data_IF_011707390820
#
_entry.id   IF_011707390820
#
_cell.length_a   1.000
_cell.length_b   1.000
_cell.length_c   1.000
_cell.angle_alpha   90.00
_cell.angle_beta   90.00
_cell.angle_gamma   90.00
#
_symmetry.space_group_name_H-M   'P 1'
#
loop_
_entity.id
_entity.type
_entity.pdbx_description
1 polymer ?
#
# COMPACT_ATOMS: atom_id res chain seq x y z
N UNK A 1 6.79 -12.06 27.66
CA UNK A 1 6.94 -11.27 26.18
C UNK A 1 7.53 -10.02 26.23
N UNK A 2 8.25 -9.65 26.17
CA UNK A 2 7.81 -8.21 25.55
C UNK A 2 7.53 -7.61 24.70
N UNK A 3 6.61 -6.67 24.30
CA UNK A 3 6.23 -6.10 23.12
C UNK A 3 7.19 -5.98 22.15
N UNK A 4 7.42 -6.94 20.74
CA UNK A 4 8.37 -6.35 19.87
C UNK A 4 8.29 -5.33 19.42
N UNK A 5 9.38 -3.81 19.62
CA UNK A 5 9.54 -2.58 18.90
C UNK A 5 9.27 -2.45 17.60
N UNK A 6 8.92 -3.72 16.41
CA UNK A 6 9.04 -4.22 15.13
C UNK A 6 8.36 -4.16 14.23
N UNK A 7 6.93 -2.78 14.83
CA UNK A 7 5.91 -3.05 13.59
C UNK A 7 6.51 -2.51 12.43
N UNK A 8 6.06 -2.02 11.32
CA UNK A 8 6.29 -2.04 10.08
C UNK A 8 6.09 -0.19 9.79
N UNK A 9 5.51 -0.12 10.91
CA UNK A 9 4.61 1.39 10.46
C UNK A 9 5.82 2.33 11.46
N UNK A 10 7.27 1.57 12.32
CA UNK A 10 8.17 2.83 12.45
C UNK A 10 9.37 2.86 11.60
N UNK A 11 9.37 2.24 10.79
CA UNK A 11 10.24 2.08 9.57
C UNK A 11 9.75 2.87 8.44
N UNK A 12 8.33 3.57 8.38
CA UNK A 12 8.00 4.46 7.54
C UNK A 12 9.33 5.29 7.23
N UNK A 13 9.88 5.35 5.92
CA UNK A 13 10.86 6.37 5.99
C UNK A 13 10.52 7.96 5.25
N UNK A 14 9.56 7.94 5.79
CA UNK A 14 8.83 9.68 5.62
C UNK A 14 8.61 10.27 4.16
N UNK A 15 7.41 10.53 3.87
CA UNK A 15 6.75 11.06 2.66
C UNK A 15 7.53 11.54 1.68
N UNK A 16 8.81 12.12 1.54
CA UNK A 16 9.39 12.40 0.46
C UNK A 16 10.06 11.41 -0.40
N UNK A 17 10.86 10.44 0.63
CA UNK A 17 10.71 8.61 0.36
C UNK A 17 9.73 8.07 -0.54
N UNK A 18 8.93 8.05 0.05
CA UNK A 18 7.33 7.19 -0.22
C UNK A 18 6.67 8.36 -1.86
N UNK A 19 7.12 9.74 -1.93
CA UNK A 19 6.85 10.15 -2.98
C UNK A 19 7.54 10.00 -4.15
N UNK A 20 8.98 9.71 -4.13
CA UNK A 20 9.91 9.15 -4.67
C UNK A 20 9.93 8.08 -5.55
N UNK A 21 9.35 7.52 -4.24
CA UNK A 21 8.78 5.79 -4.82
C UNK A 21 7.60 5.77 -5.51
N UNK A 22 7.00 6.03 -5.02
CA UNK A 22 5.29 6.55 -6.23
C UNK A 22 5.78 6.86 -7.35
N UNK A 23 6.58 8.14 -7.74
CA UNK A 23 6.83 8.58 -9.37
C UNK A 23 7.56 7.10 -9.96
N UNK A 24 7.75 6.23 -9.53
CA UNK A 24 8.49 4.97 -10.17
C UNK A 24 7.74 4.32 -11.02
N UNK A 25 6.02 4.71 -10.96
CA UNK A 25 5.24 3.38 -11.51
C UNK A 25 4.26 4.59 -12.27
N UNK A 26 4.50 6.12 -12.87
CA UNK A 26 3.85 6.20 -13.60
C UNK A 26 2.76 5.71 -14.39
N UNK A 27 4.21 5.44 -15.45
CA UNK A 27 4.30 4.28 -16.89
C UNK A 27 3.03 3.41 -16.45
N UNK A 28 3.47 2.42 -15.38
CA UNK A 28 2.67 0.85 -14.94
C UNK A 28 1.19 1.54 -14.59
N UNK A 29 0.95 2.76 -13.91
CA UNK A 29 0.11 3.09 -13.75
C UNK A 29 -1.62 3.59 -14.97
N UNK A 30 -0.87 4.07 -16.13
CA UNK A 30 -1.41 4.30 -17.29
C UNK A 30 -2.27 2.77 -17.91
N UNK A 31 -1.53 1.81 -17.53
CA UNK A 31 -2.17 0.83 -18.15
C UNK A 31 -3.03 0.04 -17.51
N UNK A 32 -3.29 0.32 -16.10
CA UNK A 32 -4.79 0.02 -15.06
C UNK A 32 -5.82 0.60 -15.99
N UNK A 33 -6.85 -0.09 -16.21
CA UNK A 33 -7.90 0.02 -16.89
C UNK A 33 -9.07 0.38 -15.42
N UNK A 34 -8.70 -0.39 -14.49
CA UNK A 34 -9.99 -0.15 -13.46
C UNK A 34 -9.55 1.23 -12.56
N UNK A 35 -8.67 2.39 -12.78
CA UNK A 35 -7.81 3.17 -12.03
C UNK A 35 -8.84 3.87 -11.10
N UNK A 36 -10.66 4.46 -11.55
CA UNK A 36 -11.31 5.13 -10.61
C UNK A 36 -11.80 4.02 -9.68
N UNK A 37 -12.13 2.66 -9.63
CA UNK A 37 -12.82 1.95 -9.00
C UNK A 37 -11.72 1.28 -7.76
N UNK A 38 -10.26 1.44 -8.44
CA UNK A 38 -9.52 1.32 -7.10
C UNK A 38 -9.02 2.85 -6.44
N UNK A 39 -8.85 3.81 -6.76
CA UNK A 39 -8.85 4.85 -6.35
C UNK A 39 -9.80 4.81 -4.80
N UNK A 40 -11.16 4.64 -5.78
CA UNK A 40 -12.47 4.54 -4.42
C UNK A 40 -11.97 4.08 -3.27
N UNK A 41 -11.88 2.53 -4.16
CA UNK A 41 -11.95 1.45 -2.74
C UNK A 41 -11.13 1.77 -1.80
N UNK A 42 -9.44 2.44 -2.23
CA UNK A 42 -8.89 3.28 -1.30
C UNK A 42 -8.98 4.40 -0.67
N UNK A 43 -10.20 4.93 -0.58
CA UNK A 43 -10.00 6.27 0.06
C UNK A 43 -10.02 7.48 -0.53
N UNK A 44 -9.75 7.31 -2.32
CA UNK A 44 -9.42 8.35 -2.77
C UNK A 44 -7.54 8.59 -2.87
N UNK A 45 -6.93 7.58 -2.59
CA UNK A 45 -5.33 7.40 -2.27
C UNK A 45 -5.04 6.66 -3.81
N UNK A 46 -4.61 7.93 -4.48
CA UNK A 46 -4.04 7.46 -5.94
C UNK A 46 -2.21 6.65 -5.73
N UNK A 47 -1.81 7.74 -4.65
CA UNK A 47 -0.25 6.98 -4.77
C UNK A 47 -0.50 5.42 -4.18
N UNK A 48 -1.44 4.83 -3.08
CA UNK A 48 -1.43 3.88 -2.57
C UNK A 48 -1.95 2.98 -3.87
N UNK A 49 -3.36 3.47 -4.70
CA UNK A 49 -3.67 2.67 -5.55
C UNK A 49 -2.45 2.53 -6.68
N UNK A 50 -1.85 3.83 -7.12
CA UNK A 50 -0.60 3.02 -8.15
C UNK A 50 0.46 1.92 -7.64
N UNK A 51 0.95 2.22 -6.63
CA UNK A 51 2.13 1.40 -6.28
C UNK A 51 1.48 -0.28 -5.99
N UNK A 52 -0.04 -0.11 -5.18
CA UNK A 52 -0.92 -1.71 -5.04
C UNK A 52 -0.90 -2.17 -6.56
N UNK A 53 -1.34 -1.38 -7.63
CA UNK A 53 -1.31 -2.25 -8.98
C UNK A 53 0.08 -2.51 -9.85
N UNK A 54 0.95 -1.66 -9.45
CA UNK A 54 2.18 -1.75 -9.81
C UNK A 54 2.98 -3.42 -9.01
N UNK A 55 2.40 -3.28 -8.01
CA UNK A 55 2.72 -4.41 -6.88
C UNK A 55 2.10 -5.81 -7.22
N UNK A 56 0.80 -5.57 -7.50
CA UNK A 56 0.06 -7.16 -7.60
C UNK A 56 -0.65 -6.85 -9.18
N UNK A 57 -0.94 -6.30 -9.73
CA UNK A 57 -1.28 -6.37 -11.01
C UNK A 57 -2.77 -6.23 -11.22
N UNK A 58 -3.51 -7.10 -11.98
CA UNK A 58 -4.98 -7.15 -12.23
C UNK A 58 -5.88 -7.29 -11.24
N UNK A 59 -5.40 -8.42 -9.95
CA UNK A 59 -5.63 -8.61 -8.90
C UNK A 59 -6.09 -7.88 -8.22
N UNK A 60 -5.58 -6.69 -8.42
CA UNK A 60 -5.39 -5.72 -6.89
C UNK A 60 -6.95 -4.97 -6.53
N UNK A 61 -8.02 -5.24 -7.06
CA UNK A 61 -9.21 -5.08 -6.72
C UNK A 61 -9.26 -6.23 -5.39
N UNK A 62 -9.69 -7.14 -5.91
CA UNK A 62 -9.23 -8.24 -4.62
C UNK A 62 -8.63 -8.34 -3.69
N UNK A 63 -7.01 -8.08 -3.85
CA UNK A 63 -5.80 -8.07 -2.86
C UNK A 63 -6.16 -6.73 -1.82
N UNK A 64 -6.78 -5.98 -2.34
CA UNK A 64 -7.06 -4.76 -1.06
C UNK A 64 -8.49 -5.56 -0.16
N UNK A 65 -9.09 -6.58 -0.12
CA UNK A 65 -9.73 -6.81 0.27
C UNK A 65 -9.32 -8.10 1.33
N UNK A 66 -8.24 -8.66 0.79
CA UNK A 66 -7.61 -9.97 1.55
C UNK A 66 -6.74 -9.63 2.80
N UNK A 67 -6.45 -10.60 3.63
CA UNK A 67 -5.88 -10.25 4.67
C UNK A 67 -4.66 -10.31 4.70
N UNK A 68 -3.56 -9.65 5.20
CA UNK A 68 -1.72 -9.81 4.97
C UNK A 68 -1.26 -10.05 6.08
N UNK A 69 -1.00 -11.20 5.97
CA UNK A 69 0.01 -11.74 7.42
C UNK A 69 1.36 -10.17 7.64
N UNK A 70 1.86 -9.53 6.88
CA UNK A 70 3.05 -8.92 7.01
C UNK A 70 1.75 -7.54 7.43
N UNK A 71 0.50 -6.81 7.25
CA UNK A 71 -0.10 -6.31 8.12
C UNK A 71 -0.64 -6.12 9.31
N UNK A 72 -0.30 -7.24 10.48
CA UNK A 72 -0.51 -7.60 10.79
C UNK A 72 -2.76 -8.28 11.14
N UNK A 73 -2.22 -9.16 9.78
CA UNK A 73 -3.62 -9.89 9.50
C UNK A 73 -4.60 -8.27 8.98
N UNK A 74 -4.31 -7.37 8.85
CA UNK A 74 -5.58 -6.52 8.33
C UNK A 74 -5.46 -6.67 6.90
N UNK A 75 -6.30 -6.04 6.29
CA UNK A 75 -5.84 -5.74 4.75
C UNK A 75 -5.81 -4.32 4.36
N UNK A 76 -5.01 -4.05 3.65
CA UNK A 76 -4.68 -3.23 2.24
C UNK A 76 -5.81 -1.86 3.23
N UNK A 77 -7.19 -2.09 2.60
CA UNK A 77 -8.05 -1.33 2.61
C UNK A 77 -8.59 -0.86 4.16
N UNK A 78 -8.45 -1.96 5.20
CA UNK A 78 -8.40 -1.40 6.75
C UNK A 78 -7.23 -0.73 7.06
N UNK A 79 -6.02 -0.74 6.59
CA UNK A 79 -4.73 -0.21 7.08
C UNK A 79 -5.16 1.25 6.86
N UNK A 80 -5.46 1.78 5.89
CA UNK A 80 -6.19 3.02 6.04
C UNK A 80 -7.16 3.40 6.40
N UNK A 81 -7.37 2.75 7.93
CA UNK A 81 -8.25 3.58 8.26
C UNK A 81 -7.96 4.62 9.65
N UNK A 82 -6.28 4.22 10.02
CA UNK A 82 -5.40 4.86 10.48
C UNK A 82 -4.27 5.39 10.30
N UNK A 83 -3.43 6.49 10.80
CA UNK A 83 -2.39 7.28 10.80
C UNK A 83 -1.47 5.71 10.73
N UNK A 84 -1.29 5.10 11.30
CA UNK A 84 -0.34 4.13 11.81
C UNK A 84 -0.37 2.79 10.65
N UNK A 85 -1.44 2.55 10.63
CA UNK A 85 -2.05 1.59 9.72
C UNK A 85 -1.77 1.92 8.26
N UNK A 86 -1.75 3.06 8.34
CA UNK A 86 -1.31 3.77 6.41
C UNK A 86 0.21 3.40 6.13
N UNK A 87 1.17 3.75 7.32
CA UNK A 87 2.06 4.14 7.63
C UNK A 87 3.13 2.36 7.75
N UNK A 88 2.21 1.73 7.78
CA UNK A 88 2.36 0.04 8.12
C UNK A 88 2.29 -0.34 6.61
N UNK A 89 1.44 -0.18 5.67
CA UNK A 89 0.85 -0.31 4.35
C UNK A 89 2.15 0.29 3.83
N UNK A 90 2.23 1.61 3.67
CA UNK A 90 2.94 2.15 2.87
C UNK A 90 4.71 1.65 2.72
N UNK A 91 5.18 1.07 4.15
CA UNK A 91 6.76 0.43 4.39
C UNK A 91 6.70 -0.70 3.79
N UNK A 92 5.48 -1.95 3.86
CA UNK A 92 5.21 -2.98 3.71
C UNK A 92 5.46 -2.99 1.51
N UNK A 93 4.95 -2.24 0.89
CA UNK A 93 5.27 -1.73 -0.53
C UNK A 93 6.20 -1.66 -0.39
N UNK A 94 6.83 -0.72 0.20
CA UNK A 94 8.55 -0.52 -0.17
C UNK A 94 9.65 -1.75 -0.15
N UNK A 95 8.91 -2.55 0.58
CA UNK A 95 9.94 -3.59 1.08
C UNK A 95 9.42 -5.02 0.07
N UNK A 96 8.27 -4.94 -0.52
CA UNK A 96 7.92 -5.65 -1.61
C UNK A 96 9.49 -6.48 -2.76
N UNK A 97 9.44 -7.52 -3.51
CA UNK A 97 10.79 -7.24 -3.87
C UNK A 97 9.45 -7.08 -5.42
N UNK A 98 10.39 -7.17 -6.22
CA UNK A 98 9.67 -6.39 -7.95
C UNK A 98 10.55 -7.48 -8.86
#
# INVERSE_FOLDING_TARGET
MSPSNDSLENYFPGNKRWNDFVSCFENEWVECDFQNELIEQLSNNVDIAKVIYASVGTIALDWIKETVPALENLSPSECLKSFNGTRRLKTMLMRMPR
#
